data_IF_032007217928
#
_entry.id   IF_032007217928
#
_cell.length_a   1.000
_cell.length_b   1.000
_cell.length_c   1.000
_cell.angle_alpha   90.00
_cell.angle_beta   90.00
_cell.angle_gamma   90.00
#
_symmetry.space_group_name_H-M   'P 1'
#
loop_
_entity.id
_entity.type
_entity.pdbx_description
1 polymer ?
#
# COMPACT_ATOMS: atom_id res chain seq x y z
N UNK A 1 6.92 -13.05 -19.68
CA UNK A 1 5.69 -12.27 -19.48
C UNK A 1 5.37 -11.61 -19.34
N UNK A 2 3.59 -10.63 -19.70
CA UNK A 2 3.64 -9.29 -19.53
C UNK A 2 4.03 -8.49 -18.78
N UNK A 3 4.01 -8.76 -17.30
CA UNK A 3 4.79 -8.22 -15.90
C UNK A 3 5.85 -8.11 -16.41
N UNK A 4 6.90 -8.79 -16.95
CA UNK A 4 8.37 -8.16 -17.35
C UNK A 4 8.43 -7.41 -18.49
N UNK A 5 7.38 -7.43 -18.97
CA UNK A 5 7.55 -6.12 -20.16
C UNK A 5 7.14 -4.74 -19.81
N UNK A 6 6.27 -5.02 -18.66
CA UNK A 6 5.62 -4.06 -18.13
C UNK A 6 6.85 -3.46 -17.62
N UNK A 7 7.28 -3.91 -16.29
CA UNK A 7 8.60 -3.38 -15.31
C UNK A 7 9.82 -2.90 -15.89
N UNK A 8 10.15 -3.67 -17.58
CA UNK A 8 11.30 -3.01 -18.44
C UNK A 8 10.46 -1.74 -18.91
N UNK A 9 9.67 -1.63 -19.29
CA UNK A 9 9.24 -0.18 -19.82
C UNK A 9 8.37 1.06 -18.83
N UNK A 10 8.69 0.30 -17.49
CA UNK A 10 7.97 1.16 -16.22
C UNK A 10 9.30 2.37 -15.69
N UNK A 11 8.42 3.73 -15.59
CA UNK A 11 9.50 4.61 -14.81
C UNK A 11 9.57 4.79 -13.66
N UNK A 12 7.82 3.88 -13.18
CA UNK A 12 7.49 4.27 -11.57
C UNK A 12 6.70 3.03 -11.27
N UNK A 13 6.76 2.43 -10.76
CA UNK A 13 6.91 0.83 -10.50
C UNK A 13 5.98 1.06 -8.72
N UNK A 14 4.69 0.56 -8.92
CA UNK A 14 3.83 0.55 -7.71
C UNK A 14 3.34 -0.93 -7.47
N UNK A 15 3.91 -1.61 -6.40
CA UNK A 15 2.99 -2.95 -5.79
C UNK A 15 2.09 -2.91 -5.01
N UNK A 16 0.56 -3.69 -5.30
CA UNK A 16 -0.02 -3.60 -4.08
C UNK A 16 -0.87 -5.08 -4.22
N UNK A 17 0.15 -6.31 -4.19
CA UNK A 17 -0.67 -7.34 -5.05
C UNK A 17 -0.90 -8.08 -3.20
N UNK A 18 -0.45 -7.87 -2.23
CA UNK A 18 -0.50 -8.65 -1.11
C UNK A 18 0.31 -9.80 -1.29
N UNK A 19 1.28 -10.21 -2.06
CA UNK A 19 1.86 -11.39 -2.43
C UNK A 19 3.23 -10.98 -1.99
N UNK A 20 4.24 -12.43 -1.61
CA UNK A 20 5.80 -11.81 -1.34
C UNK A 20 6.45 -12.19 -2.43
N UNK A 21 7.46 -11.74 -2.55
CA UNK A 21 8.63 -11.37 -3.65
C UNK A 21 8.21 -11.12 -4.37
N UNK A 22 6.94 -10.30 -5.10
CA UNK A 22 6.77 -9.58 -6.77
C UNK A 22 7.84 -8.80 -7.30
N UNK A 23 8.92 -8.07 -6.26
CA UNK A 23 10.11 -7.07 -7.23
C UNK A 23 11.11 -7.77 -6.42
N UNK A 24 12.08 -8.43 -6.96
CA UNK A 24 13.13 -9.06 -6.23
C UNK A 24 14.36 -8.40 -7.10
N UNK A 25 15.48 -9.00 -6.58
CA UNK A 25 16.90 -8.82 -7.84
C UNK A 25 16.82 -9.30 -8.70
N UNK A 26 16.07 -10.50 -8.72
CA UNK A 26 15.95 -11.12 -10.19
C UNK A 26 15.37 -9.68 -11.31
N UNK A 27 14.67 -8.96 -11.37
CA UNK A 27 14.33 -8.33 -12.34
C UNK A 27 15.05 -6.72 -11.91
N UNK A 28 16.45 -7.25 -11.36
CA UNK A 28 16.72 -5.57 -11.58
C UNK A 28 17.46 -5.30 -12.99
N UNK A 29 17.95 -6.50 -13.71
CA UNK A 29 18.06 -6.28 -15.03
C UNK A 29 17.50 -5.81 -16.10
N UNK A 30 16.03 -5.73 -15.75
CA UNK A 30 14.37 -5.40 -16.21
C UNK A 30 14.58 -4.39 -15.88
N UNK A 31 14.66 -3.38 -14.86
CA UNK A 31 14.21 -2.27 -14.46
C UNK A 31 14.88 -1.07 -15.16
N UNK A 32 14.57 0.11 -15.73
CA UNK A 32 14.90 1.06 -16.72
C UNK A 32 16.06 2.14 -15.65
N UNK A 33 17.30 2.73 -15.76
CA UNK A 33 17.20 3.43 -15.09
C UNK A 33 16.72 5.01 -14.95
N UNK A 34 16.89 5.36 -13.56
CA UNK A 34 16.06 6.53 -13.18
C UNK A 34 14.68 5.91 -12.76
N UNK A 35 14.64 4.18 -12.89
CA UNK A 35 12.78 4.00 -12.28
C UNK A 35 12.86 4.37 -10.35
N UNK A 36 11.37 4.51 -10.16
CA UNK A 36 10.75 4.65 -9.06
C UNK A 36 10.14 3.25 -8.60
N UNK A 37 10.52 2.55 -7.49
CA UNK A 37 9.66 1.68 -6.96
C UNK A 37 8.95 1.84 -5.81
N UNK A 38 7.99 1.66 -5.71
CA UNK A 38 6.74 1.92 -3.97
C UNK A 38 5.83 0.80 -4.26
N UNK A 39 5.68 0.79 -2.70
CA UNK A 39 4.83 -0.09 -2.49
C UNK A 39 4.04 0.69 -1.53
N UNK A 40 2.45 0.15 -1.91
CA UNK A 40 1.16 0.93 -2.05
C UNK A 40 0.50 -0.05 -0.65
N UNK A 41 1.06 -1.60 -0.79
CA UNK A 41 0.45 -2.43 -0.09
C UNK A 41 1.07 -2.80 1.28
N UNK A 42 0.28 -3.30 2.26
CA UNK A 42 0.03 -3.41 3.67
C UNK A 42 1.43 -4.07 4.31
N UNK A 43 2.06 -5.21 3.43
CA UNK A 43 3.30 -5.49 3.82
C UNK A 43 4.29 -5.47 3.42
N UNK A 44 5.51 -4.50 3.89
CA UNK A 44 7.46 -4.99 2.44
C UNK A 44 7.57 -6.01 2.14
N UNK A 45 6.89 -7.01 2.35
CA UNK A 45 7.45 -8.47 1.50
C UNK A 45 7.47 -8.17 0.26
N UNK A 46 6.27 -7.32 -0.52
CA UNK A 46 6.21 -7.68 -1.85
C UNK A 46 7.67 -6.70 -3.04
N UNK A 47 8.25 -6.22 -2.10
CA UNK A 47 9.56 -5.93 -2.25
C UNK A 47 10.57 -6.80 -1.80
N UNK A 48 11.88 -7.22 -2.38
CA UNK A 48 12.41 -7.69 -1.69
C UNK A 48 13.73 -6.74 -1.76
N UNK A 49 13.52 -5.88 -0.48
CA UNK A 49 14.62 -5.29 -0.60
C UNK A 49 15.71 -5.41 0.19
N UNK A 50 15.90 -6.09 1.11
CA UNK A 50 17.23 -6.25 1.03
C UNK A 50 18.40 -7.27 0.11
N UNK A 51 17.39 -8.21 -0.63
CA UNK A 51 17.94 -9.09 -2.00
C UNK A 51 18.47 -7.97 -2.87
N UNK A 52 17.69 -7.15 -3.10
CA UNK A 52 17.54 -5.81 -4.34
C UNK A 52 18.96 -4.78 -3.63
N UNK A 53 19.16 -4.73 -2.49
CA UNK A 53 20.44 -4.15 -1.91
C UNK A 53 21.71 -4.58 -1.74
N UNK A 54 21.29 -5.76 -1.44
CA UNK A 54 22.38 -6.79 -1.17
C UNK A 54 23.36 -6.88 -2.56
N UNK A 55 22.60 -6.70 -3.95
CA UNK A 55 22.95 -7.30 -5.31
C UNK A 55 23.25 -5.36 -6.08
N UNK A 56 23.60 -4.97 -5.35
CA UNK A 56 23.95 -3.79 -5.69
C UNK A 56 24.35 -2.35 -4.80
N UNK A 57 25.26 -1.50 -5.24
CA UNK A 57 26.20 -0.49 -4.48
C UNK A 57 24.60 0.58 -3.73
N UNK A 58 24.51 0.87 -2.65
CA UNK A 58 24.01 1.84 -1.34
C UNK A 58 24.09 3.03 -2.08
N UNK A 59 23.83 3.87 -2.97
CA UNK A 59 24.66 5.45 -3.09
C UNK A 59 23.97 6.32 -2.26
N UNK A 60 22.55 6.33 -1.62
CA UNK A 60 21.96 7.48 -0.94
C UNK A 60 20.89 6.55 -0.33
N UNK A 61 20.99 7.13 1.22
CA UNK A 61 19.75 6.65 2.22
C UNK A 61 19.36 8.34 2.42
N UNK A 62 18.28 8.59 2.46
CA UNK A 62 17.49 9.73 3.15
C UNK A 62 17.41 9.85 4.45
N UNK A 63 17.96 10.73 5.02
CA UNK A 63 17.91 10.84 6.35
C UNK A 63 17.11 10.96 7.74
N UNK A 64 15.64 10.52 6.58
CA UNK A 64 14.23 10.42 7.18
C UNK A 64 14.38 9.01 8.25
N UNK A 65 13.58 8.89 9.31
CA UNK A 65 13.69 8.14 10.39
C UNK A 65 13.92 6.74 9.53
N UNK A 66 13.23 6.23 8.63
CA UNK A 66 13.16 4.94 8.09
C UNK A 66 13.67 4.89 6.62
N UNK A 67 14.42 5.16 6.29
CA UNK A 67 14.97 5.65 5.25
C UNK A 67 13.79 5.74 3.68
N UNK A 68 13.73 6.79 3.99
CA UNK A 68 12.27 7.46 3.24
C UNK A 68 12.59 7.53 1.74
N UNK A 69 13.54 7.36 1.35
CA UNK A 69 14.23 7.01 -0.13
C UNK A 69 15.70 6.13 -0.31
N UNK A 70 15.77 5.35 -0.90
CA UNK A 70 17.26 4.63 -1.04
C UNK A 70 17.25 4.26 -2.51
N UNK A 71 18.60 5.28 -2.66
CA UNK A 71 18.96 5.04 -4.36
C UNK A 71 19.97 3.99 -4.30
N UNK A 72 19.83 2.81 -5.16
CA UNK A 72 20.46 2.08 -5.44
C UNK A 72 21.42 2.03 -6.89
N UNK A 73 22.64 1.81 -7.14
CA UNK A 73 23.30 1.77 -7.98
C UNK A 73 23.76 0.63 -8.58
N UNK A 74 23.07 0.15 -9.81
CA UNK A 74 23.73 -1.53 -10.02
C UNK A 74 25.16 -1.35 -11.02
N UNK A 75 25.17 -3.02 -11.27
CA UNK A 75 26.53 -2.86 -11.45
C UNK A 75 26.54 -2.11 -13.07
N UNK A 76 25.93 -2.05 -13.50
CA UNK A 76 26.11 -1.60 -14.82
C UNK A 76 25.91 -0.03 -15.02
N UNK A 77 25.86 0.57 -13.74
CA UNK A 77 25.49 1.67 -13.78
C UNK A 77 24.04 2.58 -13.95
N UNK A 78 23.61 1.19 -13.70
CA UNK A 78 21.68 2.20 -13.82
C UNK A 78 21.06 2.54 -12.50
N UNK A 79 20.38 3.79 -11.98
CA UNK A 79 20.36 3.60 -11.07
C UNK A 79 18.91 3.41 -10.60
N UNK A 80 18.31 3.13 -9.26
CA UNK A 80 16.94 2.95 -9.01
C UNK A 80 16.44 3.44 -7.84
N UNK A 81 15.77 3.86 -7.46
CA UNK A 81 15.23 4.33 -6.18
C UNK A 81 13.65 3.76 -5.38
N UNK A 82 14.45 3.21 -4.04
CA UNK A 82 13.08 2.43 -3.35
C UNK A 82 12.55 3.21 -2.60
N UNK A 83 11.54 3.54 -2.07
CA UNK A 83 10.50 3.97 -1.32
C UNK A 83 10.59 3.19 0.24
N UNK A 84 10.90 3.79 0.75
CA UNK A 84 10.69 3.32 2.59
C UNK A 84 10.89 1.87 2.93
N UNK A 85 12.04 1.93 1.92
CA UNK A 85 12.72 0.03 2.27
C UNK A 85 11.70 -0.44 2.23
N UNK A 86 10.54 -0.52 0.95
CA UNK A 86 9.54 -1.32 0.71
C UNK A 86 8.55 -1.66 1.42
N UNK A 87 8.03 -0.57 2.56
CA UNK A 87 7.13 -0.38 3.31
C UNK A 87 5.99 0.57 2.65
N UNK A 88 5.06 0.59 3.58
CA UNK A 88 4.13 1.18 2.78
C UNK A 88 4.03 2.87 2.28
N UNK A 89 4.32 3.14 1.87
CA UNK A 89 4.86 4.60 0.81
C UNK A 89 4.10 5.81 1.20
N UNK A 90 2.83 5.64 1.21
CA UNK A 90 1.84 6.81 1.58
C UNK A 90 1.94 6.93 3.54
N UNK A 91 2.95 5.86 3.80
CA UNK A 91 3.00 6.11 5.42
C UNK A 91 4.22 6.27 6.38
N UNK A 92 5.13 6.38 4.88
CA UNK A 92 6.57 6.46 5.30
C UNK A 92 6.63 8.35 5.35
N UNK A 93 8.20 8.15 5.84
CA UNK A 93 8.57 10.13 6.56
C UNK A 93 7.64 10.30 7.35
N UNK A 94 8.36 11.88 7.90
CA UNK A 94 7.99 12.35 9.18
C UNK A 94 6.27 12.81 8.64
N UNK A 95 5.68 13.03 7.88
CA UNK A 95 4.20 13.56 7.32
C UNK A 95 3.95 12.42 6.74
N UNK A 96 2.91 11.06 7.21
CA UNK A 96 2.73 10.29 6.89
C UNK A 96 1.10 10.70 6.56
N UNK A 97 1.00 10.33 5.21
CA UNK A 97 -0.71 10.30 4.62
C UNK A 97 -1.52 9.21 4.68
N UNK A 98 -1.80 8.94 6.01
CA UNK A 98 -2.65 8.02 6.49
C UNK A 98 -4.65 8.97 6.71
N UNK A 99 -5.46 8.07 6.81
CA UNK A 99 -6.66 8.65 7.25
C UNK A 99 -6.96 9.16 7.95
N UNK A 100 -7.86 10.23 8.31
CA UNK A 100 -8.01 10.98 9.26
C UNK A 100 -8.51 10.48 10.31
N UNK A 101 -8.58 10.30 11.95
CA UNK A 101 -9.25 10.06 12.44
C UNK A 101 -11.07 9.70 12.26
N UNK A 102 -11.39 11.17 11.50
CA UNK A 102 -12.69 10.85 11.17
C UNK A 102 -13.07 9.97 10.32
N UNK A 103 -12.32 9.93 9.47
CA UNK A 103 -12.60 9.39 8.31
C UNK A 103 -12.38 7.49 8.40
N UNK A 104 -11.89 6.83 9.45
CA UNK A 104 -11.45 6.26 10.09
C UNK A 104 -12.67 5.61 11.07
N UNK A 105 -13.04 6.61 12.05
CA UNK A 105 -14.08 6.57 13.04
C UNK A 105 -15.53 6.16 11.98
N UNK A 106 -15.17 6.79 10.76
CA UNK A 106 -16.65 6.69 9.99
C UNK A 106 -16.70 5.09 9.23
N UNK A 107 -15.24 4.92 8.60
CA UNK A 107 -15.27 3.25 8.33
C UNK A 107 -15.73 2.21 9.47
N UNK A 108 -15.11 2.50 10.44
CA UNK A 108 -15.24 1.30 11.56
C UNK A 108 -16.74 1.12 12.16
N UNK A 109 -17.54 2.10 12.49
CA UNK A 109 -18.74 2.74 12.53
C UNK A 109 -19.43 1.62 11.55
N UNK A 110 -19.12 2.00 10.24
CA UNK A 110 -20.19 1.32 9.15
C UNK A 110 -19.58 -0.17 9.03
N UNK A 111 -18.70 -0.46 9.66
CA UNK A 111 -18.05 -2.00 9.99
C UNK A 111 -18.69 -2.48 10.89
N UNK A 112 -18.92 -2.08 12.29
CA UNK A 112 -19.40 -2.51 13.47
C UNK A 112 -21.03 -2.85 13.41
N UNK A 113 -21.53 -1.78 12.42
CA UNK A 113 -22.97 -2.12 12.21
C UNK A 113 -23.32 -2.93 11.04
N UNK A 114 -22.45 -3.01 10.11
CA UNK A 114 -22.85 -4.95 9.55
C UNK A 114 -21.96 -6.09 10.19
N UNK A 115 -21.20 -5.50 10.78
CA UNK A 115 -20.81 -7.02 11.89
C UNK A 115 -22.10 -7.83 12.61
N UNK A 116 -23.07 -6.49 13.23
CA UNK A 116 -24.25 -6.84 14.13
C UNK A 116 -25.17 -7.24 13.17
N UNK A 117 -25.37 -6.30 12.29
CA UNK A 117 -26.94 -7.09 11.07
C UNK A 117 -26.25 -8.76 10.69
N UNK A 118 -25.35 -8.76 10.25
CA UNK A 118 -24.67 -10.63 10.18
C UNK A 118 -24.55 -11.22 11.44
N UNK A 119 -24.66 -10.80 12.67
CA UNK A 119 -24.55 -11.66 13.89
C UNK A 119 -26.51 -12.11 13.84
N UNK A 120 -27.02 -10.54 13.72
CA UNK A 120 -28.37 -10.84 13.77
C UNK A 120 -28.98 -11.74 12.68
N UNK A 121 -28.41 -12.35 11.99
CA UNK A 121 -28.83 -13.04 11.29
C UNK A 121 -29.31 -12.74 9.47
N UNK A 122 -28.73 -11.34 9.67
CA UNK A 122 -29.55 -10.35 8.21
C UNK A 122 -28.80 -10.50 6.94
N UNK A 123 -28.06 -11.49 6.78
CA UNK A 123 -27.19 -11.99 5.72
C UNK A 123 -27.49 -13.55 5.44
N UNK A 124 -27.67 -14.01 4.22
CA UNK A 124 -27.33 -15.29 3.73
C UNK A 124 -25.67 -16.13 3.53
N UNK A 125 -25.44 -17.01 4.32
CA UNK A 125 -24.38 -17.69 4.20
C UNK A 125 -23.98 -18.05 2.95
N UNK A 126 -24.58 -18.24 2.06
CA UNK A 126 -24.54 -18.38 0.30
C UNK A 126 -24.30 -17.02 -0.30
N UNK A 127 -24.66 -15.46 0.11
CA UNK A 127 -24.12 -14.41 -0.46
C UNK A 127 -22.65 -14.20 -0.01
N UNK A 128 -21.73 -14.69 -1.03
CA UNK A 128 -20.21 -14.00 -0.87
C UNK A 128 -19.89 -12.53 -0.93
N UNK A 129 -20.52 -11.72 -1.72
CA UNK A 129 -20.33 -10.06 -1.05
C UNK A 129 -21.78 -9.76 -1.47
N UNK A 130 -21.88 -8.71 -0.51
CA UNK A 130 -23.90 -8.22 -0.36
C UNK A 130 -23.38 -6.86 0.33
N UNK A 131 -23.92 -5.87 -0.85
CA UNK A 131 -24.01 -4.61 -0.18
C UNK A 131 -24.40 -3.94 0.80
N UNK A 132 -24.10 -3.07 1.07
CA UNK A 132 -24.27 -2.28 2.55
C UNK A 132 -25.47 -2.04 2.44
N UNK A 133 -25.92 -2.39 3.65
CA UNK A 133 -27.77 -1.72 3.41
C UNK A 133 -27.52 -0.43 3.59
N UNK A 134 -28.79 -0.25 2.85
CA UNK A 134 -29.10 1.57 2.89
C UNK A 134 -29.39 1.81 4.10
N UNK A 135 -29.78 1.57 4.96
CA UNK A 135 -30.74 1.73 6.19
C UNK A 135 -29.35 2.03 7.04
N UNK A 136 -28.06 1.37 6.87
CA UNK A 136 -26.68 1.47 7.73
C UNK A 136 -26.01 2.43 6.99
N UNK A 137 -26.40 2.53 5.75
CA UNK A 137 -25.35 3.34 5.66
C UNK A 137 -25.77 4.91 6.15
N UNK A 138 -27.16 5.04 5.76
CA UNK A 138 -27.69 6.26 5.91
C UNK A 138 -27.59 6.54 7.95
N UNK A 139 -27.60 5.62 8.63
CA UNK A 139 -28.05 5.63 10.07
C UNK A 139 -26.68 6.25 10.32
N UNK A 140 -25.42 5.68 9.79
CA UNK A 140 -23.76 6.11 10.42
C UNK A 140 -23.89 7.40 10.00
N UNK A 141 -24.40 7.67 8.47
CA UNK A 141 -24.24 9.13 7.99
C UNK A 141 -25.21 10.01 8.99
N UNK A 142 -26.05 9.99 9.30
CA UNK A 142 -26.98 10.93 10.18
C UNK A 142 -26.49 10.63 11.55
N UNK A 143 -25.68 9.73 12.11
CA UNK A 143 -25.03 9.81 13.61
C UNK A 143 -24.03 10.79 13.44
N UNK A 144 -23.49 11.02 12.47
CA UNK A 144 -22.13 11.33 12.21
C UNK A 144 -22.47 13.05 11.96
N UNK A 145 -23.62 13.48 11.34
CA UNK A 145 -24.17 15.18 11.14
C UNK A 145 -24.77 15.68 12.22
N UNK A 146 -25.72 14.33 13.39
CA UNK A 146 -25.70 15.01 14.63
C UNK A 146 -24.91 15.16 15.36
N UNK A 147 -23.62 14.25 15.66
CA UNK A 147 -22.67 14.49 16.53
C UNK A 147 -21.88 16.69 16.11
N UNK A 148 -21.82 16.24 14.91
CA UNK A 148 -21.31 17.92 14.43
C UNK A 148 -22.11 18.96 14.48
N UNK A 149 -23.06 18.83 14.75
CA UNK A 149 -24.29 19.96 14.69
C UNK A 149 -24.70 20.49 16.37
N UNK A 150 -24.21 19.81 17.30
CA UNK A 150 -24.08 20.10 18.66
C UNK A 150 -23.19 20.81 19.54
#
# INVERSE_FOLDING_TARGET
PATDAAIASADIIVTETGAVDVLTADHLGLIKDGAILLNGGHFPSEIDFAGMAGSAEVEQRDEFENGALTTLRLKDGRRLTIAAAGHMANLAGPRPLGNSIEAMDFGFALQARCLERIAAGGTNASDCVVPVPHDIDEGVANAYLDLRSG
#
